data_IF_022702908372
#
_entry.id   IF_022702908372
#
_cell.length_a   1.000
_cell.length_b   1.000
_cell.length_c   1.000
_cell.angle_alpha   90.00
_cell.angle_beta   90.00
_cell.angle_gamma   90.00
#
_symmetry.space_group_name_H-M   'P 1'
#
loop_
_entity.id
_entity.type
_entity.pdbx_description
1 polymer ?
#
# COMPACT_ATOMS: atom_id res chain seq x y z
N UNK A 1 -16.93 -9.37 35.12
CA UNK A 1 -17.48 -8.16 36.02
C UNK A 1 -17.72 -8.97 37.40
N UNK A 2 -17.57 -8.25 38.30
CA UNK A 2 -18.15 -8.26 39.64
C UNK A 2 -19.07 -8.47 40.27
N UNK A 3 -19.91 -10.19 40.54
CA UNK A 3 -21.24 -10.32 40.89
C UNK A 3 -21.14 -9.49 42.10
N UNK A 4 -21.94 -8.52 42.30
CA UNK A 4 -23.11 -8.16 43.53
C UNK A 4 -24.12 -8.69 44.16
N UNK A 5 -24.31 -10.16 45.11
CA UNK A 5 -25.50 -10.17 45.30
C UNK A 5 -26.07 -9.38 46.96
N UNK A 6 -27.25 -8.60 46.37
CA UNK A 6 -27.55 -7.87 47.67
C UNK A 6 -28.29 -8.78 48.88
N UNK A 7 -27.97 -8.25 49.84
CA UNK A 7 -28.80 -8.72 51.25
C UNK A 7 -29.43 -7.50 51.80
N UNK A 8 -30.61 -7.56 52.92
CA UNK A 8 -31.25 -6.30 53.62
C UNK A 8 -30.40 -4.95 53.88
N UNK A 9 -29.07 -5.47 54.78
CA UNK A 9 -28.29 -4.72 55.59
C UNK A 9 -26.67 -5.27 55.14
N UNK A 10 -26.70 -6.09 54.18
CA UNK A 10 -24.90 -6.49 53.81
C UNK A 10 -25.09 -6.76 52.39
N UNK A 11 -23.73 -6.60 51.13
CA UNK A 11 -23.98 -7.10 49.85
C UNK A 11 -22.67 -7.96 50.05
N UNK A 12 -22.94 -8.96 49.22
CA UNK A 12 -21.80 -9.99 49.05
C UNK A 12 -21.24 -10.03 47.72
N UNK A 13 -19.72 -9.65 47.30
CA UNK A 13 -19.30 -9.32 46.54
C UNK A 13 -18.49 -10.26 46.20
N UNK A 14 -18.03 -11.34 44.61
CA UNK A 14 -17.71 -12.11 44.51
C UNK A 14 -17.01 -11.63 42.91
N UNK A 15 -15.25 -11.90 43.10
CA UNK A 15 -14.38 -11.32 41.71
C UNK A 15 -14.37 -12.68 40.86
N UNK A 16 -13.45 -12.32 39.60
CA UNK A 16 -13.24 -13.16 38.95
C UNK A 16 -11.72 -13.51 38.91
N UNK A 17 -11.24 -14.03 38.65
CA UNK A 17 -9.62 -14.55 38.74
C UNK A 17 -8.79 -13.92 38.07
N UNK A 18 -9.03 -12.90 37.01
CA UNK A 18 -8.44 -11.92 36.03
C UNK A 18 -8.56 -10.76 36.42
N UNK A 19 -9.14 -10.40 37.77
CA UNK A 19 -9.21 -8.89 38.16
C UNK A 19 -9.62 -9.19 40.26
N UNK A 20 -8.82 -7.98 40.38
CA UNK A 20 -8.47 -7.75 41.98
C UNK A 20 -9.55 -6.94 42.31
N UNK A 21 -10.00 -7.46 43.29
CA UNK A 21 -10.95 -6.32 44.82
C UNK A 21 -10.50 -5.63 45.44
N UNK A 22 -10.55 -4.40 44.87
CA UNK A 22 -9.63 -3.60 46.14
C UNK A 22 -11.30 -2.70 46.69
N UNK A 23 -10.77 -2.90 48.26
CA UNK A 23 -12.16 -2.13 49.29
C UNK A 23 -11.31 -1.27 50.18
N UNK A 24 -12.21 0.26 49.73
CA UNK A 24 -12.09 0.97 50.57
C UNK A 24 -12.76 1.03 51.48
N UNK A 25 -11.81 1.14 53.10
CA UNK A 25 -13.06 1.28 53.99
C UNK A 25 -11.81 2.28 55.15
N UNK A 26 -12.43 3.34 55.38
CA UNK A 26 -12.17 3.95 56.78
C UNK A 26 -11.18 4.68 56.17
N UNK A 27 -11.07 5.15 54.85
CA UNK A 27 -9.70 5.55 54.06
C UNK A 27 -8.58 4.88 53.16
N UNK A 28 -8.58 3.40 53.97
CA UNK A 28 -7.33 2.42 53.64
C UNK A 28 -7.83 1.69 52.56
N UNK A 29 -7.08 1.52 51.50
CA UNK A 29 -7.29 0.88 50.34
C UNK A 29 -6.50 -1.04 50.74
N UNK A 30 -7.70 -2.24 50.84
CA UNK A 30 -7.24 -3.06 51.19
C UNK A 30 -7.94 -4.08 49.95
N UNK A 31 -6.32 -4.18 49.90
CA UNK A 31 -6.49 -4.97 48.52
C UNK A 31 -7.22 -6.66 48.51
N UNK A 32 -8.11 -8.10 48.07
CA UNK A 32 -8.66 -8.75 48.66
C UNK A 32 -7.77 -9.81 47.43
N UNK A 33 -7.32 -9.22 46.78
CA UNK A 33 -6.78 -10.10 45.64
C UNK A 33 -7.54 -10.97 44.33
N UNK A 34 -7.16 -11.15 43.45
CA UNK A 34 -8.15 -12.70 42.89
C UNK A 34 -8.88 -13.67 43.51
N UNK A 35 -10.37 -13.60 42.81
CA UNK A 35 -11.12 -15.03 42.90
C UNK A 35 -12.04 -14.37 44.30
N UNK A 36 -11.57 -13.19 45.22
CA UNK A 36 -12.24 -12.86 46.28
C UNK A 36 -13.77 -12.72 46.48
N UNK A 37 -13.97 -13.36 47.78
CA UNK A 37 -15.59 -13.57 48.21
C UNK A 37 -15.72 -12.51 49.29
N UNK A 38 -16.46 -11.70 49.45
CA UNK A 38 -16.49 -11.16 51.10
C UNK A 38 -17.65 -10.45 51.01
N UNK A 39 -18.10 -10.27 52.70
CA UNK A 39 -19.37 -9.61 52.56
C UNK A 39 -18.69 -8.14 53.17
N UNK A 40 -20.09 -7.16 52.95
CA UNK A 40 -19.51 -5.71 52.86
C UNK A 40 -21.07 -4.67 53.30
N UNK A 41 -21.01 -3.63 53.59
CA UNK A 41 -22.16 -3.16 54.16
C UNK A 41 -21.88 -1.78 52.76
N UNK A 42 -22.59 -1.92 52.04
CA UNK A 42 -23.44 -0.70 50.99
C UNK A 42 -22.85 0.10 51.79
N UNK A 43 -23.30 0.87 52.31
CA UNK A 43 -23.27 2.20 52.91
C UNK A 43 -21.65 2.56 53.41
N UNK A 44 -21.08 3.17 53.16
CA UNK A 44 -19.36 3.88 53.31
C UNK A 44 -18.76 2.88 53.05
N UNK A 45 -18.56 1.84 51.72
CA UNK A 45 -17.80 0.68 51.25
C UNK A 45 -17.59 1.37 49.83
N UNK A 46 -16.67 1.79 49.27
CA UNK A 46 -15.98 1.86 47.86
C UNK A 46 -15.60 0.20 47.63
N UNK A 47 -15.88 0.08 46.28
CA UNK A 47 -15.44 -1.25 45.89
C UNK A 47 -14.66 -0.91 44.56
N UNK A 48 -13.20 -1.25 44.22
CA UNK A 48 -12.86 -1.32 42.40
C UNK A 48 -12.20 -2.43 42.56
N UNK A 49 -12.68 -2.78 40.89
CA UNK A 49 -12.55 -3.71 40.27
C UNK A 49 -11.34 -3.59 39.05
N UNK A 50 -10.30 -4.43 39.86
CA UNK A 50 -8.92 -3.91 38.69
C UNK A 50 -8.89 -4.62 38.13
N UNK A 51 -8.96 -5.39 36.28
CA UNK A 51 -8.14 -6.23 35.96
C UNK A 51 -6.66 -6.25 35.91
N UNK A 52 -6.59 -7.37 35.74
CA UNK A 52 -4.81 -8.29 35.89
C UNK A 52 -4.35 -8.70 35.09
N UNK A 53 -5.31 -9.07 33.68
CA UNK A 53 -4.89 -9.63 32.41
C UNK A 53 -4.55 -8.73 31.69
N UNK A 54 -3.15 -8.69 30.62
CA UNK A 54 -3.28 -8.56 29.62
C UNK A 54 -4.04 -7.55 28.69
N UNK A 55 -4.12 -6.15 28.52
CA UNK A 55 -4.79 -5.29 27.86
C UNK A 55 -4.15 -4.74 26.57
N UNK A 56 -5.01 -5.12 25.59
CA UNK A 56 -4.29 -4.92 24.17
C UNK A 56 -5.03 -3.40 23.63
N UNK A 57 -4.68 -2.40 23.45
CA UNK A 57 -5.42 -1.23 22.49
C UNK A 57 -4.54 -1.21 21.23
N UNK A 58 -5.64 -1.06 20.33
CA UNK A 58 -5.30 -0.68 19.11
C UNK A 58 -5.17 0.50 19.03
N UNK A 59 -4.45 1.43 18.61
CA UNK A 59 -4.28 3.05 18.32
C UNK A 59 -3.54 3.33 16.86
N UNK A 60 -4.61 4.22 16.41
CA UNK A 60 -4.21 4.85 14.90
C UNK A 60 -3.66 6.07 15.16
N UNK A 61 -2.86 6.66 14.53
CA UNK A 61 -2.05 8.02 15.10
C UNK A 61 -1.88 8.49 13.72
N UNK A 62 -2.07 9.90 13.10
CA UNK A 62 -1.14 10.39 12.21
C UNK A 62 -0.36 11.57 12.25
N UNK A 63 1.00 11.00 12.01
CA UNK A 63 2.29 11.92 12.20
C UNK A 63 2.89 12.24 11.08
N UNK A 64 4.12 13.57 10.56
CA UNK A 64 4.24 14.44 9.19
C UNK A 64 5.83 13.65 9.92
N UNK A 65 6.10 13.21 8.84
CA UNK A 65 7.46 12.86 8.72
C UNK A 65 8.58 14.16 8.11
N UNK A 66 9.88 13.91 8.15
CA UNK A 66 10.77 15.09 7.75
C UNK A 66 10.64 15.90 6.44
N UNK A 67 10.26 15.24 5.52
CA UNK A 67 9.53 15.37 4.39
C UNK A 67 8.23 16.18 4.06
N UNK A 68 7.95 16.79 5.42
CA UNK A 68 6.17 17.19 5.53
C UNK A 68 5.00 15.80 5.18
N UNK A 69 5.17 14.55 4.46
CA UNK A 69 4.72 13.68 4.54
C UNK A 69 3.68 13.44 6.05
N UNK A 70 2.35 13.35 5.53
CA UNK A 70 1.77 12.86 6.33
C UNK A 70 1.62 11.24 5.94
N UNK A 71 1.67 10.45 7.75
CA UNK A 71 1.58 9.08 7.57
C UNK A 71 1.09 8.68 8.60
N UNK A 72 0.22 7.60 8.93
CA UNK A 72 -0.95 6.80 9.72
C UNK A 72 0.09 5.87 9.87
N UNK A 73 0.30 5.85 11.46
CA UNK A 73 1.16 4.67 12.31
C UNK A 73 -0.16 4.03 13.03
N UNK A 74 -0.35 2.95 12.51
CA UNK A 74 -1.14 1.59 13.35
C UNK A 74 -0.28 0.31 14.21
N UNK A 75 -0.62 1.20 15.21
CA UNK A 75 -0.43 0.54 16.99
C UNK A 75 -0.89 -0.32 17.69
N UNK A 76 -1.00 -1.89 17.94
CA UNK A 76 -1.63 -2.17 19.08
C UNK A 76 0.06 -2.39 20.48
N UNK A 77 -0.91 -1.80 21.51
CA UNK A 77 -0.14 -1.66 22.55
C UNK A 77 -0.53 -2.43 23.90
N UNK A 78 0.25 -3.43 24.17
CA UNK A 78 0.01 -4.39 25.28
C UNK A 78 0.50 -3.51 26.54
N UNK A 79 -0.49 -3.37 27.73
CA UNK A 79 0.43 -3.47 28.95
C UNK A 79 -0.85 -4.26 29.83
N UNK A 80 -0.14 -4.15 31.10
CA UNK A 80 -0.77 -5.37 31.88
C UNK A 80 -0.61 -4.09 33.49
N UNK A 81 -1.70 -4.37 34.54
CA UNK A 81 -1.70 -3.56 35.73
C UNK A 81 -1.16 -3.98 36.76
N UNK A 82 -0.04 -4.29 37.02
CA UNK A 82 1.09 -4.72 38.14
C UNK A 82 0.90 -4.81 39.16
N UNK A 83 0.35 -3.28 39.67
CA UNK A 83 0.06 -3.04 41.14
C UNK A 83 -1.24 -2.33 40.65
N UNK A 84 -2.16 -3.20 41.08
CA UNK A 84 -3.87 -2.99 41.23
C UNK A 84 -3.86 -1.67 42.33
N UNK A 85 -2.98 -2.09 43.53
CA UNK A 85 -3.16 -0.86 44.56
C UNK A 85 -2.85 1.11 44.43
N UNK A 86 -1.72 0.86 43.09
CA UNK A 86 -1.58 1.84 42.52
C UNK A 86 -2.74 2.47 41.57
N UNK A 87 -3.12 1.44 40.92
CA UNK A 87 -3.80 1.56 39.69
C UNK A 87 -5.05 2.69 40.40
N UNK A 88 -5.72 2.40 41.24
CA UNK A 88 -6.60 2.69 41.94
C UNK A 88 -6.82 4.41 42.58
N UNK A 89 -5.60 4.35 43.15
CA UNK A 89 -5.50 5.95 42.89
C UNK A 89 -5.06 6.61 41.95
N UNK A 90 -4.90 6.45 40.57
CA UNK A 90 -4.52 7.09 39.58
C UNK A 90 -5.97 7.09 38.33
N UNK A 91 -6.97 5.78 38.38
CA UNK A 91 -7.39 5.63 37.56
C UNK A 91 -8.34 5.07 38.41
N UNK A 92 -10.11 5.94 38.03
CA UNK A 92 -11.48 5.62 38.63
C UNK A 92 -11.72 4.21 38.27
N UNK A 93 -11.34 2.87 38.94
CA UNK A 93 -11.98 1.40 38.44
C UNK A 93 -13.51 1.38 39.78
N UNK A 94 -13.74 2.28 40.45
CA UNK A 94 -14.86 2.30 41.22
C UNK A 94 -16.41 1.60 40.53
N UNK A 95 -16.50 1.01 41.28
CA UNK A 95 -17.82 -0.03 40.87
C UNK A 95 -19.00 0.32 41.73
N UNK A 96 -20.27 0.92 40.88
CA UNK A 96 -21.45 0.86 41.30
C UNK A 96 -22.01 -0.71 41.68
N UNK A 97 -22.12 -0.37 43.47
CA UNK A 97 -22.56 -1.65 44.47
C UNK A 97 -24.03 -1.87 43.95
N UNK A 98 -24.53 -1.18 43.12
CA UNK A 98 -25.55 -1.49 43.04
C UNK A 98 -25.79 -2.47 41.61
N UNK A 99 -24.87 -2.00 40.56
CA UNK A 99 -25.14 -2.60 39.31
C UNK A 99 -23.88 -3.71 38.89
N UNK A 100 -22.67 -3.43 39.53
CA UNK A 100 -21.77 -4.51 39.69
C UNK A 100 -21.07 -4.23 38.60
N UNK A 101 -21.18 -2.74 37.85
CA UNK A 101 -20.52 -1.93 36.58
C UNK A 101 -19.23 -0.85 37.22
N UNK A 102 -18.19 -0.35 36.47
CA UNK A 102 -17.62 0.15 36.55
C UNK A 102 -18.57 1.88 35.93
N UNK A 103 -18.56 2.90 37.24
CA UNK A 103 -19.08 3.90 37.71
C UNK A 103 -18.22 5.16 36.57
N UNK A 104 -17.47 4.74 36.06
CA UNK A 104 -16.51 5.31 34.74
C UNK A 104 -16.08 4.19 33.93
N UNK A 105 -15.19 5.13 32.48
CA UNK A 105 -14.38 3.79 32.09
C UNK A 105 -12.98 3.96 31.71
N UNK A 106 -12.44 3.40 33.26
CA UNK A 106 -11.52 3.34 33.48
C UNK A 106 -10.46 3.01 32.40
N UNK A 107 -10.73 1.92 31.64
CA UNK A 107 -10.19 1.62 30.49
C UNK A 107 -9.69 2.72 29.44
N UNK A 108 -10.54 3.30 28.96
CA UNK A 108 -10.70 3.96 28.21
C UNK A 108 -9.83 5.07 28.41
N UNK A 109 -9.53 5.72 29.65
CA UNK A 109 -8.89 6.86 30.48
C UNK A 109 -7.52 5.91 30.42
N UNK A 110 -7.34 4.64 30.71
CA UNK A 110 -5.57 4.07 30.66
C UNK A 110 -5.45 4.20 28.98
N UNK A 111 -6.78 3.56 28.22
CA UNK A 111 -5.63 3.28 27.03
C UNK A 111 -5.53 5.28 25.85
N UNK A 112 -6.34 6.20 26.12
CA UNK A 112 -5.94 7.16 26.04
C UNK A 112 -4.50 7.66 26.79
N UNK A 113 -4.34 7.72 28.00
CA UNK A 113 -3.53 8.11 28.32
C UNK A 113 -1.81 7.34 27.63
N UNK A 114 -1.98 5.63 27.46
CA UNK A 114 -0.95 5.11 27.07
C UNK A 114 -0.44 5.68 25.43
N UNK A 115 -2.00 5.89 24.63
CA UNK A 115 -2.23 6.18 23.27
C UNK A 115 -1.62 7.77 22.61
N UNK A 116 -1.73 8.21 23.97
CA UNK A 116 -1.15 9.98 23.81
C UNK A 116 0.37 9.80 24.11
N UNK A 117 0.64 8.58 24.95
CA UNK A 117 2.16 8.87 25.14
C UNK A 117 3.22 8.01 24.21
N UNK A 118 2.62 7.19 23.46
CA UNK A 118 2.82 6.14 22.59
C UNK A 118 2.95 7.42 21.08
N UNK A 119 1.71 7.96 20.81
CA UNK A 119 2.02 8.74 19.93
C UNK A 119 3.48 10.33 20.04
N UNK A 120 3.65 10.71 21.35
CA UNK A 120 4.73 11.96 21.34
C UNK A 120 5.93 10.69 20.93
N UNK A 121 6.07 9.50 21.48
CA UNK A 121 7.41 8.94 21.41
C UNK A 121 7.40 8.56 19.43
N UNK A 122 6.12 8.06 18.79
CA UNK A 122 6.22 8.00 17.65
C UNK A 122 6.40 8.62 16.52
N UNK A 123 5.51 10.34 16.96
CA UNK A 123 6.29 11.50 16.55
C UNK A 123 7.49 12.22 16.66
N UNK A 124 8.15 11.80 17.65
CA UNK A 124 9.46 12.48 17.64
C UNK A 124 10.44 11.36 16.66
N UNK A 125 10.37 10.14 16.82
CA UNK A 125 11.06 9.38 15.45
C UNK A 125 10.51 9.75 14.52
N UNK A 126 9.37 9.40 13.49
CA UNK A 126 9.12 10.09 12.38
C UNK A 126 9.18 11.33 11.98
N UNK A 127 9.30 12.44 13.25
CA UNK A 127 9.64 13.64 12.74
C UNK A 127 10.86 14.21 12.13
N UNK A 128 12.06 12.83 12.51
CA UNK A 128 13.61 12.88 12.30
C UNK A 128 13.37 12.13 10.49
N UNK A 129 12.62 11.70 10.40
CA UNK A 129 13.13 10.06 9.60
C UNK A 129 12.04 10.80 8.12
N UNK A 130 12.58 10.73 6.94
CA UNK A 130 12.03 10.53 5.67
C UNK A 130 10.99 9.16 5.81
N UNK A 131 10.17 10.20 4.73
CA UNK A 131 9.02 8.77 4.55
C UNK A 131 9.80 7.39 3.70
N UNK A 132 10.39 7.55 2.73
CA UNK A 132 11.66 6.46 2.38
C UNK A 132 12.01 5.46 3.18
N UNK A 133 12.93 5.96 4.15
CA UNK A 133 13.24 5.24 5.57
C UNK A 133 12.58 4.97 6.03
N UNK A 134 11.29 5.06 6.99
CA UNK A 134 9.81 4.93 7.35
C UNK A 134 9.01 4.01 7.25
N UNK A 135 9.06 3.61 5.64
CA UNK A 135 8.45 2.64 4.63
C UNK A 135 9.14 0.94 4.76
N UNK A 136 10.52 1.89 4.45
CA UNK A 136 11.48 0.36 4.67
C UNK A 136 11.46 -0.43 5.80
N UNK A 137 11.97 0.79 6.73
CA UNK A 137 12.80 -0.07 8.36
C UNK A 137 11.64 0.76 9.60
N UNK A 138 10.44 1.28 8.99
CA UNK A 138 9.69 1.90 10.09
C UNK A 138 9.07 1.44 11.14
N UNK A 139 9.01 -0.01 10.69
CA UNK A 139 7.94 -0.70 11.55
C UNK A 139 9.20 -0.87 12.86
N UNK A 140 10.14 -1.22 12.22
CA UNK A 140 11.03 -1.78 13.78
C UNK A 140 11.72 -0.30 14.73
N UNK A 141 11.78 0.58 13.73
CA UNK A 141 11.89 2.06 14.00
C UNK A 141 11.35 2.58 14.70
N UNK A 142 9.72 2.63 14.65
CA UNK A 142 8.91 3.41 15.18
C UNK A 142 8.56 2.45 16.82
N UNK A 143 8.35 0.89 16.40
CA UNK A 143 8.40 -0.03 17.63
C UNK A 143 9.39 0.30 18.69
N UNK A 144 10.36 0.13 18.41
CA UNK A 144 12.06 0.31 19.18
C UNK A 144 11.92 1.66 20.10
N UNK A 145 11.25 2.67 19.40
CA UNK A 145 11.25 4.16 19.77
C UNK A 145 9.85 4.00 21.03
N UNK A 146 8.71 3.72 20.70
CA UNK A 146 7.30 3.87 21.79
C UNK A 146 7.88 2.79 22.74
N UNK A 147 8.33 1.77 22.40
CA UNK A 147 8.92 0.85 23.44
C UNK A 147 9.76 1.20 24.68
N UNK A 148 11.16 2.13 24.01
CA UNK A 148 11.73 2.42 24.79
C UNK A 148 11.04 3.81 25.64
N UNK A 149 10.66 4.82 24.75
CA UNK A 149 9.75 5.16 25.18
C UNK A 149 8.88 5.35 26.75
N UNK A 150 7.77 4.32 26.28
CA UNK A 150 6.92 4.01 27.45
C UNK A 150 7.59 3.27 28.41
N UNK A 151 8.69 2.54 27.99
CA UNK A 151 9.58 1.82 29.52
C UNK A 151 10.30 2.79 30.19
N UNK A 152 10.50 4.22 29.83
CA UNK A 152 11.23 4.82 30.25
C UNK A 152 9.87 5.86 31.02
N UNK A 153 9.00 5.75 30.73
CA UNK A 153 7.78 6.77 31.52
C UNK A 153 7.67 6.28 32.70
N UNK A 154 7.89 7.06 33.58
CA UNK A 154 7.60 7.74 35.08
C UNK A 154 6.53 7.56 35.80
N UNK A 155 5.54 8.26 35.08
CA UNK A 155 4.23 8.02 35.29
C UNK A 155 3.04 6.97 34.93
N UNK A 156 3.39 5.97 33.94
CA UNK A 156 3.06 4.69 34.11
C UNK A 156 3.51 3.85 35.13
N UNK A 157 4.44 3.87 35.36
CA UNK A 157 5.06 3.00 36.82
C UNK A 157 4.84 3.47 37.73
N UNK A 158 4.75 4.76 38.29
CA UNK A 158 3.86 5.07 39.09
C UNK A 158 2.58 4.78 39.70
N UNK A 159 2.00 4.98 38.46
CA UNK A 159 0.58 4.58 38.28
C UNK A 159 -0.38 2.79 38.36
N UNK A 160 1.53 2.00 38.56
CA UNK A 160 1.15 0.85 38.46
C UNK A 160 1.02 0.01 37.41
N UNK A 161 0.93 0.49 36.38
CA UNK A 161 0.92 -0.45 34.87
C UNK A 161 1.87 -0.20 34.22
N UNK A 162 2.27 -1.58 33.76
CA UNK A 162 3.40 -2.37 33.32
C UNK A 162 3.31 -2.43 31.35
N UNK A 163 4.21 -1.92 30.59
CA UNK A 163 4.23 -2.14 29.05
C UNK A 163 4.83 -3.50 28.87
N UNK A 164 3.80 -4.45 28.67
CA UNK A 164 3.95 -5.65 28.44
C UNK A 164 5.02 -5.76 26.54
N UNK A 165 4.29 -5.22 25.50
CA UNK A 165 5.00 -5.31 24.88
C UNK A 165 4.42 -3.74 23.69
N UNK A 166 4.79 -4.24 22.98
CA UNK A 166 4.51 -3.21 21.70
C UNK A 166 5.10 -3.21 20.08
N UNK A 167 3.66 -3.75 19.16
CA UNK A 167 3.52 -4.13 18.24
C UNK A 167 2.99 -2.00 17.47
N UNK A 168 3.95 -2.38 16.02
CA UNK A 168 3.85 -1.90 15.18
C UNK A 168 3.01 -2.45 13.74
N UNK A 169 1.67 -2.55 13.65
CA UNK A 169 1.03 -3.21 12.34
C UNK A 169 1.32 -3.01 10.96
N UNK A 170 1.54 -1.46 11.11
CA UNK A 170 1.29 -0.95 9.68
C UNK A 170 2.03 0.25 9.59
N UNK A 171 2.74 1.00 8.83
CA UNK A 171 3.15 2.29 8.95
C UNK A 171 2.36 2.76 6.92
N UNK A 172 1.69 3.35 6.74
CA UNK A 172 0.95 4.32 5.59
C UNK A 172 0.52 5.36 5.57
N UNK A 173 1.51 5.62 4.00
CA UNK A 173 1.86 6.96 3.92
C UNK A 173 -0.11 7.58 3.44
N UNK A 174 -0.11 8.60 3.47
CA UNK A 174 -1.61 9.23 3.05
C UNK A 174 -1.79 8.68 1.44
N UNK A 175 -2.89 8.38 1.25
CA UNK A 175 -3.88 7.07 0.24
C UNK A 175 -3.52 7.94 -1.24
N UNK A 176 -3.33 8.76 -1.46
CA UNK A 176 -2.70 9.93 -2.82
C UNK A 176 -1.58 9.63 -2.99
N UNK A 177 -0.32 9.54 -1.59
CA UNK A 177 0.27 9.11 -2.19
C UNK A 177 0.85 7.58 -2.20
N UNK A 178 0.22 7.28 -1.37
CA UNK A 178 0.21 5.65 -1.71
C UNK A 178 0.20 5.09 -3.11
N UNK A 179 -1.05 5.50 -3.87
CA UNK A 179 -1.41 4.85 -5.05
C UNK A 179 -0.34 6.08 -5.61
N UNK A 180 0.54 6.82 -6.00
CA UNK A 180 1.62 7.53 -6.49
C UNK A 180 2.77 6.58 -6.67
N UNK A 181 2.86 5.72 -5.40
CA UNK A 181 3.89 4.77 -5.47
C UNK A 181 4.09 3.83 -6.13
N UNK A 182 3.06 3.30 -5.57
CA UNK A 182 2.29 1.92 -6.21
C UNK A 182 2.20 1.96 -7.75
N UNK A 183 2.00 3.15 -8.34
CA UNK A 183 1.95 3.41 -10.18
C UNK A 183 3.77 3.84 -10.77
N UNK A 184 4.16 4.30 -9.79
CA UNK A 184 5.71 4.12 -10.16
C UNK A 184 6.16 3.01 -9.89
N UNK A 185 5.75 2.15 -9.17
CA UNK A 185 6.20 1.00 -8.86
C UNK A 185 5.97 -0.06 -10.53
N UNK A 186 4.75 0.02 -10.30
CA UNK A 186 4.06 -1.04 -11.17
C UNK A 186 4.86 -0.25 -12.88
N UNK A 187 4.99 0.56 -12.88
CA UNK A 187 5.47 1.31 -14.49
C UNK A 187 7.00 0.94 -14.44
N UNK A 188 7.52 0.22 -13.76
CA UNK A 188 9.26 0.29 -13.36
C UNK A 188 9.31 -1.43 -13.33
N UNK A 189 8.34 -2.01 -12.86
CA UNK A 189 8.03 -3.21 -13.55
C UNK A 189 7.62 -3.74 -14.84
N UNK A 190 6.48 -2.79 -15.00
CA UNK A 190 6.26 -3.14 -16.77
C UNK A 190 7.42 -3.22 -17.47
N UNK A 191 8.23 -1.54 -17.56
CA UNK A 191 9.07 -1.47 -18.29
C UNK A 191 10.31 -2.60 -18.06
N UNK A 192 10.43 -3.36 -17.00
CA UNK A 192 11.57 -4.03 -17.00
C UNK A 192 11.39 -5.84 -17.83
N UNK A 193 9.72 -5.72 -17.24
CA UNK A 193 8.47 -7.00 -18.10
C UNK A 193 9.37 -6.67 -19.58
N UNK A 194 9.02 -5.72 -20.28
CA UNK A 194 9.09 -5.43 -21.79
C UNK A 194 10.44 -5.16 -22.23
N UNK A 195 11.11 -5.01 -21.13
CA UNK A 195 13.00 -4.86 -21.71
C UNK A 195 13.24 -6.53 -21.99
N UNK A 196 12.45 -7.11 -20.74
CA UNK A 196 13.17 -8.75 -21.06
C UNK A 196 12.62 -9.47 -22.31
N UNK A 197 11.22 -8.81 -22.45
CA UNK A 197 10.17 -9.41 -23.67
C UNK A 197 11.14 -9.05 -24.96
N UNK A 198 12.07 -7.66 -24.80
CA UNK A 198 12.32 -7.31 -26.20
C UNK A 198 13.82 -7.95 -26.59
N UNK A 199 14.40 -8.39 -24.97
CA UNK A 199 15.89 -9.29 -25.38
C UNK A 199 15.26 -10.69 -26.25
N UNK A 200 14.11 -11.52 -24.95
CA UNK A 200 13.75 -12.51 -25.48
C UNK A 200 13.42 -12.81 -27.02
N UNK A 201 13.06 -11.60 -27.80
CA UNK A 201 12.80 -11.49 -29.18
C UNK A 201 13.71 -11.05 -29.81
N UNK A 202 14.80 -10.30 -29.40
CA UNK A 202 16.08 -10.24 -29.83
C UNK A 202 16.89 -11.20 -30.37
N UNK A 203 16.86 -12.21 -29.16
CA UNK A 203 17.60 -13.75 -29.22
C UNK A 203 16.85 -14.79 -30.05
N UNK A 204 15.71 -14.76 -29.92
CA UNK A 204 14.84 -15.29 -30.72
C UNK A 204 15.25 -15.28 -32.31
N UNK A 205 15.05 -13.56 -33.02
CA UNK A 205 15.32 -13.19 -33.77
C UNK A 205 17.20 -13.44 -34.18
N UNK A 206 17.56 -13.55 -33.56
CA UNK A 206 19.63 -14.06 -33.51
C UNK A 206 19.06 -15.39 -33.59
N UNK A 207 18.49 -16.13 -33.52
CA UNK A 207 18.60 -17.73 -33.36
C UNK A 207 17.97 -18.28 -34.89
N UNK A 208 16.67 -17.65 -35.10
CA UNK A 208 15.75 -17.90 -36.32
C UNK A 208 17.52 -17.19 -37.67
N UNK A 209 18.02 -15.84 -36.93
CA UNK A 209 19.10 -15.61 -38.19
C UNK A 209 20.05 -16.90 -38.69
N UNK A 210 20.66 -17.08 -37.31
CA UNK A 210 21.63 -18.26 -37.01
C UNK A 210 21.13 -19.54 -38.13
N UNK A 211 19.81 -20.02 -37.72
CA UNK A 211 18.89 -21.29 -38.34
C UNK A 211 18.99 -20.73 -40.18
N UNK A 212 18.53 -19.52 -40.29
CA UNK A 212 18.23 -19.52 -41.47
C UNK A 212 19.77 -19.36 -42.78
N UNK A 213 20.96 -18.98 -41.64
CA UNK A 213 22.17 -18.45 -41.98
C UNK A 213 22.57 -19.82 -42.16
N UNK A 214 23.15 -21.14 -41.24
CA UNK A 214 22.75 -22.64 -41.45
C UNK A 214 22.14 -23.24 -42.61
N UNK A 215 20.96 -23.04 -42.08
CA UNK A 215 20.01 -23.63 -43.62
C UNK A 215 20.45 -23.18 -44.87
N UNK A 216 20.79 -21.27 -45.24
CA UNK A 216 21.21 -21.44 -46.54
C UNK A 216 22.73 -22.12 -46.67
N UNK A 217 23.42 -22.05 -45.77
CA UNK A 217 25.13 -22.37 -45.54
C UNK A 217 24.73 -23.97 -46.33
N UNK A 218 23.91 -24.98 -45.77
CA UNK A 218 23.43 -26.36 -46.13
C UNK A 218 23.06 -26.39 -47.41
N UNK A 219 21.84 -25.64 -47.90
CA UNK A 219 21.55 -25.22 -49.26
C UNK A 219 22.50 -25.02 -50.48
N UNK A 220 23.25 -24.24 -49.61
CA UNK A 220 24.58 -24.04 -50.32
C UNK A 220 26.03 -25.03 -50.58
N UNK A 221 25.68 -25.82 -49.29
CA UNK A 221 26.39 -27.12 -49.97
C UNK A 221 25.90 -28.13 -50.35
N UNK A 222 24.51 -28.08 -50.36
CA UNK A 222 23.55 -29.17 -51.58
C UNK A 222 23.91 -28.87 -52.74
N UNK A 223 23.52 -27.72 -52.96
CA UNK A 223 23.27 -27.46 -54.34
C UNK A 223 25.10 -27.32 -54.84
N UNK A 224 26.19 -26.93 -54.18
CA UNK A 224 27.55 -26.93 -54.58
C UNK A 224 27.57 -28.66 -55.02
N UNK A 225 27.33 -29.68 -54.30
CA UNK A 225 27.31 -30.49 -54.32
C UNK A 225 26.66 -31.64 -55.76
N UNK A 226 25.48 -30.59 -55.55
CA UNK A 226 24.46 -31.16 -56.85
C UNK A 226 24.82 -30.34 -58.30
N UNK A 227 26.12 -28.99 -57.98
CA UNK A 227 26.14 -28.65 -59.20
C UNK A 227 27.49 -29.31 -59.30
N UNK A 228 28.42 -29.93 -58.54
CA UNK A 228 29.30 -31.05 -59.27
C UNK A 228 28.69 -32.14 -60.05
N UNK A 229 27.77 -32.64 -59.73
CA UNK A 229 27.00 -33.64 -60.20
C UNK A 229 26.23 -33.20 -61.23
N UNK A 230 25.60 -31.99 -61.44
CA UNK A 230 25.12 -31.44 -62.61
C UNK A 230 26.68 -30.78 -63.80
N UNK A 231 27.87 -30.72 -63.13
CA UNK A 231 28.88 -30.22 -64.14
C UNK A 231 29.23 -31.28 -65.06
N UNK A 232 28.83 -32.10 -64.52
CA UNK A 232 28.79 -33.50 -65.96
C UNK A 232 27.47 -33.27 -67.02
N UNK A 233 27.24 -32.60 -66.95
CA UNK A 233 25.77 -32.61 -68.30
C UNK A 233 25.67 -31.16 -68.51
N UNK A 234 26.16 -29.98 -67.93
CA UNK A 234 25.83 -28.47 -69.04
C UNK A 234 26.58 -27.27 -67.95
N UNK A 235 26.83 -26.85 -69.02
CA UNK A 235 27.78 -25.71 -68.53
C UNK A 235 26.74 -24.02 -68.52
N UNK A 236 25.41 -24.50 -68.95
CA UNK A 236 24.69 -23.44 -69.21
C UNK A 236 23.28 -22.91 -68.16
N UNK A 237 23.64 -24.06 -67.09
CA UNK A 237 22.72 -23.59 -66.09
C UNK A 237 23.80 -22.92 -64.95
N UNK A 238 25.06 -23.35 -64.80
CA UNK A 238 25.40 -22.73 -64.02
C UNK A 238 25.41 -21.29 -62.72
N UNK A 239 25.57 -20.19 -64.46
CA UNK A 239 25.20 -18.92 -64.25
C UNK A 239 24.01 -18.54 -63.75
N UNK A 240 22.88 -19.27 -64.15
CA UNK A 240 21.62 -18.75 -63.62
C UNK A 240 21.44 -19.16 -62.60
N UNK A 241 21.92 -20.52 -61.91
CA UNK A 241 21.65 -20.99 -60.43
C UNK A 241 22.30 -19.70 -59.40
N UNK A 242 23.43 -19.50 -60.07
CA UNK A 242 24.04 -18.19 -59.17
C UNK A 242 23.50 -16.82 -58.90
N UNK A 243 23.13 -16.73 -60.15
CA UNK A 243 22.64 -15.37 -60.19
C UNK A 243 21.60 -15.15 -59.42
N UNK A 244 20.03 -16.09 -59.25
CA UNK A 244 19.55 -16.38 -58.17
C UNK A 244 19.59 -16.47 -57.00
N UNK A 245 20.53 -17.05 -56.63
CA UNK A 245 21.15 -17.31 -55.05
C UNK A 245 21.75 -15.37 -54.83
N UNK A 246 22.91 -15.31 -55.26
CA UNK A 246 22.74 -13.63 -54.64
C UNK A 246 22.40 -13.02 -54.64
N UNK A 247 20.86 -12.96 -55.35
CA UNK A 247 19.48 -11.98 -55.36
C UNK A 247 18.83 -12.27 -54.21
N UNK A 248 18.72 -13.33 -53.81
CA UNK A 248 18.07 -13.74 -52.52
C UNK A 248 19.20 -13.80 -51.76
N UNK A 249 20.68 -13.84 -51.25
CA UNK A 249 21.54 -13.22 -50.38
C UNK A 249 21.02 -11.78 -50.12
N UNK A 250 21.16 -10.92 -50.98
CA UNK A 250 21.04 -9.18 -50.93
C UNK A 250 19.41 -8.92 -50.56
N UNK A 251 18.57 -9.81 -51.01
CA UNK A 251 16.92 -9.28 -50.59
C UNK A 251 16.68 -9.93 -49.17
N UNK A 252 17.31 -11.12 -48.28
CA UNK A 252 17.44 -11.63 -47.12
C UNK A 252 18.43 -10.35 -46.00
N UNK A 253 19.56 -9.63 -46.65
CA UNK A 253 20.36 -9.18 -46.26
C UNK A 253 19.33 -7.23 -45.69
N UNK A 254 18.80 -6.94 -46.97
CA UNK A 254 17.89 -5.87 -46.97
C UNK A 254 16.65 -5.80 -46.03
N UNK A 255 15.97 -7.53 -45.74
CA UNK A 255 15.32 -7.37 -45.23
C UNK A 255 15.35 -7.34 -43.12
N UNK A 256 16.65 -7.80 -43.52
CA UNK A 256 17.43 -7.67 -41.83
C UNK A 256 17.76 -6.86 -41.19
N UNK A 257 18.13 -6.00 -41.60
CA UNK A 257 18.32 -4.30 -42.16
C UNK A 257 17.18 -3.73 -41.70
N UNK A 258 16.14 -3.77 -42.64
CA UNK A 258 15.02 -3.25 -42.53
C UNK A 258 14.50 -3.34 -40.90
N UNK A 259 14.70 -4.95 -40.52
CA UNK A 259 13.79 -5.12 -39.31
C UNK A 259 14.61 -4.65 -38.27
N UNK A 260 16.09 -4.38 -38.29
CA UNK A 260 16.78 -4.13 -37.31
C UNK A 260 16.58 -2.83 -36.99
N UNK A 261 16.30 -1.90 -38.39
CA UNK A 261 16.16 -0.19 -37.95
C UNK A 261 14.74 0.19 -37.41
N UNK A 262 13.69 -0.92 -37.75
CA UNK A 262 12.31 -0.89 -37.05
C UNK A 262 12.28 -0.79 -35.68
N UNK A 263 13.23 -2.08 -34.76
CA UNK A 263 13.29 -2.22 -33.68
C UNK A 263 13.98 -0.70 -32.99
N UNK A 264 14.97 -0.59 -33.31
CA UNK A 264 15.79 0.44 -32.80
C UNK A 264 14.85 2.17 -32.89
N UNK A 265 14.01 2.11 -34.18
CA UNK A 265 13.11 3.04 -34.11
C UNK A 265 11.94 3.66 -32.95
N UNK A 266 11.69 1.62 -32.39
CA UNK A 266 10.39 1.65 -31.90
C UNK A 266 11.67 1.66 -30.77
N UNK A 267 12.00 1.42 -29.84
CA UNK A 267 13.18 1.80 -28.64
C UNK A 267 13.06 2.82 -28.65
N UNK A 268 13.79 4.10 -29.09
CA UNK A 268 13.85 5.26 -29.50
C UNK A 268 12.30 6.30 -28.81
N UNK A 269 11.48 5.60 -29.87
CA UNK A 269 10.49 6.23 -29.52
C UNK A 269 9.68 6.00 -27.86
N UNK A 270 10.24 5.05 -27.46
CA UNK A 270 9.35 4.21 -26.26
C UNK A 270 9.99 5.06 -24.94
N UNK A 271 11.63 5.49 -25.26
CA UNK A 271 12.79 5.76 -24.18
C UNK A 271 11.70 7.58 -24.48
N UNK A 272 11.80 8.07 -25.75
CA UNK A 272 11.24 9.48 -25.95
C UNK A 272 9.69 9.65 -24.91
N UNK A 273 8.98 8.88 -25.58
CA UNK A 273 7.73 9.13 -24.41
C UNK A 273 8.16 9.29 -22.93
N UNK A 274 8.35 8.57 -22.30
CA UNK A 274 8.95 7.69 -21.19
C UNK A 274 9.81 8.74 -20.79
N UNK A 275 10.58 9.38 -20.95
CA UNK A 275 11.01 10.96 -20.66
C UNK A 275 10.40 12.28 -20.88
N UNK A 276 9.32 12.57 -21.63
CA UNK A 276 8.57 13.05 -21.74
C UNK A 276 7.19 13.07 -20.52
N UNK A 277 7.08 11.84 -20.18
CA UNK A 277 5.94 11.51 -19.22
C UNK A 277 6.88 12.30 -17.83
N UNK A 278 8.08 11.48 -17.73
CA UNK A 278 8.77 11.86 -16.34
C UNK A 278 8.47 13.14 -16.34
N UNK A 279 9.66 14.08 -17.33
CA UNK A 279 9.40 15.74 -17.55
C UNK A 279 8.65 16.22 -17.50
N UNK A 280 7.48 16.01 -17.54
CA UNK A 280 5.87 16.67 -17.48
C UNK A 280 5.30 16.26 -15.78
N UNK A 281 5.68 15.04 -15.31
CA UNK A 281 5.34 14.97 -14.15
C UNK A 281 6.01 15.43 -13.01
N UNK A 282 7.44 15.95 -13.10
CA UNK A 282 8.07 16.72 -12.73
C UNK A 282 7.73 18.09 -12.61
N UNK A 283 7.28 18.14 -13.80
CA UNK A 283 7.40 19.78 -13.88
C UNK A 283 5.79 19.74 -13.59
N UNK A 284 5.02 19.02 -13.40
CA UNK A 284 3.81 19.43 -12.23
C UNK A 284 4.10 19.68 -11.23
N UNK A 285 4.85 18.51 -10.50
CA UNK A 285 5.46 18.63 -9.42
C UNK A 285 5.42 20.09 -8.91
N UNK A 286 6.76 20.41 -9.77
CA UNK A 286 7.37 21.43 -9.62
C UNK A 286 6.23 22.81 -9.04
N UNK A 287 5.49 22.98 -10.17
CA UNK A 287 4.26 23.60 -10.55
C UNK A 287 3.52 23.47 -9.20
N UNK A 288 3.16 23.23 -8.62
CA UNK A 288 2.57 22.57 -7.44
C UNK A 288 3.25 23.17 -5.93
N UNK A 289 4.49 22.86 -5.89
CA UNK A 289 5.26 23.58 -4.75
C UNK A 289 5.39 25.20 -4.81
N UNK A 290 4.70 25.83 -5.82
CA UNK A 290 4.44 27.42 -4.99
C UNK A 290 2.81 27.94 -5.31
N UNK A 291 2.04 27.19 -5.29
CA UNK A 291 0.41 27.61 -5.94
C UNK A 291 -0.59 27.38 -4.68
N UNK A 292 -0.97 28.70 -3.97
CA UNK A 292 -1.85 28.55 -3.18
C UNK A 292 -3.26 27.47 -3.66
N UNK A 293 -4.02 27.07 -2.38
CA UNK A 293 -4.82 26.42 -2.73
C UNK A 293 -6.04 26.68 -3.52
N UNK A 294 -6.71 27.22 -3.69
CA UNK A 294 -7.41 27.99 -4.65
C UNK A 294 -6.97 27.64 -6.39
N UNK A 295 -5.77 27.75 -6.62
CA UNK A 295 -5.30 28.07 -7.85
C UNK A 295 -4.86 26.39 -8.28
N UNK A 296 -4.80 25.53 -7.56
CA UNK A 296 -4.56 23.72 -7.66
C UNK A 296 -5.68 23.57 -8.06
N UNK A 297 -7.08 23.73 -7.25
CA UNK A 297 -8.28 23.25 -7.76
C UNK A 297 -8.71 24.19 -9.13
N UNK A 298 -8.19 25.22 -9.28
CA UNK A 298 -9.09 25.52 -10.96
C UNK A 298 -7.97 25.03 -12.06
N UNK A 299 -6.67 24.31 -11.72
CA UNK A 299 -5.93 24.06 -12.64
C UNK A 299 -6.33 22.19 -12.90
N UNK A 300 -6.59 21.82 -12.03
CA UNK A 300 -7.62 20.42 -11.74
C UNK A 300 -8.69 20.17 -12.66
N UNK A 301 -9.51 21.27 -12.43
CA UNK A 301 -11.05 21.32 -12.88
C UNK A 301 -11.26 21.02 -14.38
N UNK A 302 -10.18 21.08 -15.20
CA UNK A 302 -10.51 21.05 -17.14
C UNK A 302 -10.07 19.60 -17.04
N UNK A 303 -9.16 18.69 -16.32
CA UNK A 303 -8.43 17.71 -16.40
C UNK A 303 -9.74 16.72 -15.96
N UNK A 304 -10.51 16.70 -14.62
CA UNK A 304 -11.67 16.01 -14.32
C UNK A 304 -12.87 16.38 -15.11
N UNK A 305 -12.69 17.36 -16.29
CA UNK A 305 -14.39 17.27 -17.40
C UNK A 305 -13.69 16.88 -18.04
N UNK A 306 -12.35 16.52 -18.53
CA UNK A 306 -12.12 15.50 -19.61
C UNK A 306 -12.05 14.14 -19.41
N UNK A 307 -12.01 13.83 -18.16
CA UNK A 307 -12.17 12.34 -17.93
C UNK A 307 -13.68 11.69 -17.45
N UNK A 308 -14.67 12.59 -18.35
CA UNK A 308 -16.09 12.22 -17.83
C UNK A 308 -15.96 11.56 -19.53
N UNK A 309 -16.71 10.05 -18.90
CA UNK A 309 -16.62 9.30 -20.19
C UNK A 309 -17.45 9.80 -21.54
N UNK A 310 -16.61 10.28 -22.83
CA UNK A 310 -17.89 10.54 -23.71
C UNK A 310 -18.30 9.21 -24.34
N UNK A 311 -19.62 9.83 -24.08
CA UNK A 311 -20.84 8.82 -24.60
C UNK A 311 -20.53 8.45 -26.43
N UNK A 312 -19.97 7.77 -26.40
CA UNK A 312 -19.98 7.33 -28.11
C UNK A 312 -20.62 5.95 -28.69
N UNK A 313 -21.94 6.02 -28.61
CA UNK A 313 -22.50 5.17 -28.83
C UNK A 313 -23.68 5.95 -29.19
N UNK A 314 -24.22 6.29 -30.68
CA UNK A 314 -25.77 6.72 -31.33
C UNK A 314 -25.52 5.28 -31.91
N UNK A 315 -26.14 4.15 -31.83
CA UNK A 315 -26.48 3.55 -32.85
C UNK A 315 -27.75 4.01 -33.51
N UNK A 316 -27.44 3.99 -34.71
CA UNK A 316 -28.35 4.84 -35.96
C UNK A 316 -28.93 3.60 -36.64
N UNK A 317 -30.04 3.27 -36.11
CA UNK A 317 -30.93 1.95 -37.06
C UNK A 317 -30.97 2.79 -38.75
N UNK A 318 -31.14 1.48 -39.40
CA UNK A 318 -31.04 2.14 -40.53
C UNK A 318 -32.92 2.69 -40.97
N UNK A 319 -32.98 2.49 -40.39
CA UNK A 319 -34.76 3.81 -40.36
C UNK A 319 -34.71 5.37 -40.08
N UNK A 320 -33.59 5.44 -39.10
CA UNK A 320 -33.21 7.27 -39.59
C UNK A 320 -32.24 8.11 -40.93
N UNK A 321 -31.84 6.73 -41.52
CA UNK A 321 -30.94 7.24 -42.28
C UNK A 321 -31.84 7.57 -43.95
N UNK A 322 -32.82 6.86 -43.97
CA UNK A 322 -34.21 7.12 -44.56
C UNK A 322 -34.82 8.27 -44.66
N UNK A 323 -35.18 8.93 -43.79
CA UNK A 323 -35.36 9.93 -43.47
C UNK A 323 -34.75 11.20 -43.61
N UNK A 324 -33.37 11.27 -43.23
CA UNK A 324 -32.73 12.37 -43.28
C UNK A 324 -32.30 12.32 -45.00
N UNK A 325 -32.20 11.51 -46.04
CA UNK A 325 -32.08 11.64 -47.29
C UNK A 325 -33.12 11.88 -48.07
N UNK A 326 -34.61 11.73 -47.45
CA UNK A 326 -35.87 11.93 -47.87
C UNK A 326 -35.67 13.70 -47.57
N UNK A 327 -35.27 14.57 -46.30
CA UNK A 327 -34.97 15.90 -46.37
C UNK A 327 -34.29 16.61 -47.27
N UNK A 328 -33.15 16.20 -47.58
CA UNK A 328 -31.82 16.64 -48.26
C UNK A 328 -32.20 16.38 -49.72
N UNK A 329 -33.01 15.47 -49.80
CA UNK A 329 -33.68 15.82 -51.65
C UNK A 329 -34.77 16.43 -51.69
N UNK A 330 -35.44 16.42 -50.39
CA UNK A 330 -36.91 17.47 -50.80
C UNK A 330 -36.28 19.42 -50.45
N UNK A 331 -34.92 18.91 -50.32
CA UNK A 331 -34.44 20.21 -50.40
C UNK A 331 -33.54 21.40 -51.59
N UNK A 332 -32.88 20.00 -51.62
CA UNK A 332 -32.53 20.40 -53.60
C UNK A 332 -33.16 20.70 -54.88
N UNK A 333 -34.77 20.29 -54.41
CA UNK A 333 -35.68 20.54 -55.70
C UNK A 333 -36.14 22.06 -55.26
N UNK A 334 -36.26 22.70 -53.90
CA UNK A 334 -36.96 23.54 -53.70
C UNK A 334 -35.53 25.18 -53.78
N UNK A 335 -34.56 24.89 -54.32
CA UNK A 335 -33.37 25.99 -54.68
C UNK A 335 -33.43 26.44 -56.34
#
# INVERSE_FOLDING_TARGET
MTTIRRFPFLSHATGTATRVLIQGRRGELISRGPVASFWFRPLGASISEVPIEDLEFGHIFRVTTRDRQEVSVQTALTVRIADPARAVRHLDFAVDVTTGEWTGRPLQALQNRVAETAQQFAAAVVAVTTLEVLLDEGLALVRNAVLDGLLGEEQLGSAGVEVVGVRVVAVRPEEELERALQTGVREAIQAEADRATYERRAQAVDRERAIKENELNNRTQLAGREAELVELVGTNERRRTQHELEREELRAEALLESNRLAVDARVDEIERVAAAENAALVARLEAYRGAELPAIVASIAPEVLRALPEIDAITLTPDMLGDALARAVAGLRAA
#
